data_IF_935002453558
#
_entry.id   IF_935002453558
#
_cell.length_a   1.000
_cell.length_b   1.000
_cell.length_c   1.000
_cell.angle_alpha   90.00
_cell.angle_beta   90.00
_cell.angle_gamma   90.00
#
_symmetry.space_group_name_H-M   'P 1'
#
loop_
_entity.id
_entity.type
_entity.pdbx_description
1 polymer ?
#
# COMPACT_ATOMS: atom_id res chain seq x y z
N UNK A 1 17.04 5.63 -13.84
CA UNK A 1 15.65 5.29 -14.26
C UNK A 1 14.19 6.40 -14.59
N UNK A 2 13.77 6.02 -15.24
CA UNK A 2 12.67 7.06 -15.92
C UNK A 2 11.57 7.08 -16.27
N UNK A 3 10.36 7.72 -15.30
CA UNK A 3 8.86 7.05 -15.66
C UNK A 3 8.07 8.50 -16.08
N UNK A 4 7.32 7.95 -17.69
CA UNK A 4 6.61 8.58 -18.01
C UNK A 4 5.17 8.61 -17.59
N UNK A 5 4.73 9.60 -17.30
CA UNK A 5 3.14 9.93 -16.69
C UNK A 5 2.51 10.42 -17.83
N UNK A 6 1.53 9.80 -18.21
CA UNK A 6 0.30 10.65 -19.26
C UNK A 6 -0.21 11.41 -18.04
N UNK A 7 -0.70 12.55 -18.45
CA UNK A 7 -1.82 13.82 -17.01
C UNK A 7 -3.01 13.99 -18.28
N UNK A 8 -3.99 14.20 -17.44
CA UNK A 8 -5.20 15.33 -18.54
C UNK A 8 -4.82 16.66 -18.57
N UNK A 9 -5.18 17.20 -20.09
CA UNK A 9 -4.64 18.30 -20.24
C UNK A 9 -4.46 19.68 -19.71
N UNK A 10 -5.56 19.47 -18.87
CA UNK A 10 -6.25 20.58 -17.70
C UNK A 10 -5.15 20.61 -16.54
N UNK A 11 -5.01 19.07 -16.36
CA UNK A 11 -3.83 19.19 -15.19
C UNK A 11 -2.99 19.27 -15.08
N UNK A 12 -2.06 18.87 -17.00
CA UNK A 12 -0.43 19.21 -17.28
C UNK A 12 -0.69 20.86 -17.22
N UNK A 13 -1.73 21.77 -17.98
CA UNK A 13 -1.67 23.19 -17.93
C UNK A 13 -1.57 23.83 -16.40
N UNK A 14 -2.09 22.86 -15.37
CA UNK A 14 -1.86 23.67 -14.52
C UNK A 14 -0.55 23.58 -13.68
N UNK A 15 0.05 22.28 -13.89
CA UNK A 15 1.43 21.90 -13.55
C UNK A 15 2.52 23.05 -14.15
N UNK A 16 2.43 23.21 -15.23
CA UNK A 16 3.08 23.71 -16.06
C UNK A 16 3.27 25.13 -15.72
N UNK A 17 2.26 25.96 -15.26
CA UNK A 17 1.92 27.13 -14.35
C UNK A 17 2.82 27.09 -13.37
N UNK A 18 2.89 26.52 -12.39
CA UNK A 18 3.46 26.57 -11.50
C UNK A 18 5.44 26.60 -11.63
N UNK A 19 5.62 27.18 -11.01
CA UNK A 19 7.45 27.55 -10.90
C UNK A 19 8.30 26.67 -10.72
N UNK A 20 7.89 25.72 -10.10
CA UNK A 20 8.59 24.01 -9.71
C UNK A 20 7.99 23.07 -10.19
N UNK A 21 7.38 22.49 -11.61
CA UNK A 21 6.63 21.56 -11.37
C UNK A 21 6.91 20.50 -11.18
N UNK A 22 8.43 20.08 -11.15
CA UNK A 22 9.23 18.36 -10.88
C UNK A 22 8.81 18.02 -9.61
N UNK A 23 9.70 19.54 -8.44
CA UNK A 23 9.66 19.69 -7.12
C UNK A 23 8.34 19.36 -6.59
N UNK A 24 6.98 19.86 -7.69
CA UNK A 24 5.55 19.53 -6.86
C UNK A 24 5.10 17.88 -7.33
N UNK A 25 5.58 17.25 -7.86
CA UNK A 25 5.03 15.84 -8.42
C UNK A 25 6.08 15.25 -7.27
N UNK A 26 7.05 15.58 -7.35
CA UNK A 26 7.74 14.46 -6.83
C UNK A 26 7.36 14.52 -4.96
N UNK A 27 7.13 15.74 -4.49
CA UNK A 27 6.39 15.72 -2.84
C UNK A 27 4.61 14.94 -3.31
N UNK A 28 4.17 15.41 -4.29
CA UNK A 28 2.88 14.79 -4.47
C UNK A 28 2.40 13.04 -4.33
N UNK A 29 3.88 12.65 -5.01
CA UNK A 29 3.70 11.39 -5.22
C UNK A 29 4.69 10.85 -3.70
N UNK A 30 5.60 11.63 -2.91
CA UNK A 30 6.06 11.06 -1.66
C UNK A 30 5.03 11.14 -0.47
N UNK A 31 3.87 11.85 -0.44
CA UNK A 31 2.78 12.26 0.82
C UNK A 31 1.93 10.89 0.08
N UNK A 32 1.65 10.59 -1.01
CA UNK A 32 0.54 9.28 -1.95
C UNK A 32 1.54 8.35 -0.98
N UNK A 33 2.82 8.07 -1.71
CA UNK A 33 3.94 6.67 -0.99
C UNK A 33 3.66 6.85 0.76
N UNK A 34 4.07 7.80 1.30
CA UNK A 34 4.22 7.75 2.51
C UNK A 34 2.46 7.40 3.67
N UNK A 35 1.70 7.96 3.04
CA UNK A 35 -0.05 7.51 3.41
C UNK A 35 -0.17 6.23 3.05
N UNK A 36 0.36 5.50 1.87
CA UNK A 36 -0.21 3.86 1.52
C UNK A 36 1.23 3.37 2.70
N UNK A 37 1.89 3.94 2.60
CA UNK A 37 2.90 2.93 3.81
C UNK A 37 2.61 2.91 5.34
N UNK A 38 1.94 4.35 5.67
CA UNK A 38 1.05 4.20 6.72
C UNK A 38 0.45 2.95 7.12
N UNK A 39 -0.81 3.38 6.42
CA UNK A 39 -2.20 1.98 5.88
C UNK A 39 -1.37 0.77 5.84
N UNK A 40 -0.31 0.27 4.80
CA UNK A 40 0.29 -0.66 5.43
C UNK A 40 0.65 -1.04 6.52
N UNK A 41 1.14 -0.16 6.93
CA UNK A 41 2.00 -0.45 8.78
C UNK A 41 0.68 -0.80 9.61
N UNK A 42 -0.81 -0.19 9.43
CA UNK A 42 -1.68 -0.52 10.27
C UNK A 42 -2.09 -1.59 9.76
N UNK A 43 -1.85 -2.23 8.32
CA UNK A 43 -2.36 -3.57 8.11
C UNK A 43 -0.92 -4.69 8.26
N UNK A 44 -0.50 -4.86 9.75
CA UNK A 44 1.18 -5.31 9.75
C UNK A 44 1.24 -6.29 9.32
N UNK A 45 2.60 -6.28 9.67
CA UNK A 45 3.14 -8.18 8.95
C UNK A 45 2.67 -8.96 9.41
N UNK A 46 1.98 -9.19 10.76
CA UNK A 46 1.08 -10.35 11.07
C UNK A 46 0.16 -10.66 10.02
N UNK A 47 -0.69 -10.16 9.34
CA UNK A 47 -1.59 -10.56 8.23
C UNK A 47 -0.63 -11.51 7.05
N UNK A 48 -0.01 -12.61 7.59
CA UNK A 48 -0.14 -13.46 6.59
C UNK A 48 -1.58 -13.91 5.50
N UNK A 49 -1.80 -13.99 4.94
CA UNK A 49 -3.25 -14.05 4.00
C UNK A 49 -3.24 -15.74 4.62
N UNK A 50 -3.41 -16.10 5.63
CA UNK A 50 -3.78 -17.50 5.88
C UNK A 50 -5.04 -17.19 5.93
N UNK A 51 -5.41 -18.21 4.39
CA UNK A 51 -7.02 -19.37 4.29
C UNK A 51 -7.49 -20.34 5.16
N UNK A 52 -6.64 -20.09 6.52
CA UNK A 52 -6.75 -20.93 7.49
C UNK A 52 -7.90 -20.66 7.83
N UNK A 53 -9.13 -21.40 8.19
CA UNK A 53 -9.95 -21.19 9.65
C UNK A 53 -9.26 -20.98 11.08
N UNK A 54 -10.38 -20.23 11.80
CA UNK A 54 -10.00 -20.04 12.84
C UNK A 54 -10.11 -21.15 13.62
N UNK A 55 -9.03 -21.26 14.15
CA UNK A 55 -9.17 -22.86 15.38
C UNK A 55 -9.82 -22.14 16.93
N UNK A 56 -10.71 -23.62 16.94
CA UNK A 56 -11.86 -22.60 18.46
C UNK A 56 -10.82 -23.11 19.49
N UNK A 57 -11.16 -22.16 20.21
CA UNK A 57 -10.52 -22.38 21.37
C UNK A 57 -10.36 -23.46 22.16
N UNK A 58 -11.38 -24.59 21.99
CA UNK A 58 -11.24 -25.67 22.46
C UNK A 58 -10.38 -26.89 21.81
N UNK A 59 -9.19 -26.34 20.82
CA UNK A 59 -8.92 -27.18 19.80
C UNK A 59 -7.61 -28.05 20.49
N UNK A 60 -7.81 -29.59 20.86
CA UNK A 60 -6.74 -30.37 21.54
C UNK A 60 -5.96 -30.89 20.12
N UNK A 61 -4.21 -29.89 20.19
CA UNK A 61 -3.58 -30.57 18.95
C UNK A 61 -3.21 -31.97 19.33
N UNK A 62 -3.69 -32.86 20.51
CA UNK A 62 -3.24 -34.59 20.16
C UNK A 62 -4.54 -35.27 19.94
N UNK A 63 -5.39 -34.46 18.97
CA UNK A 63 -6.39 -35.27 18.33
C UNK A 63 -6.19 -35.25 16.77
N UNK A 64 -5.07 -34.21 16.25
CA UNK A 64 -4.18 -34.17 15.26
C UNK A 64 -3.18 -35.61 14.95
N UNK A 65 -3.13 -36.01 15.90
CA UNK A 65 -1.64 -36.96 16.05
C UNK A 65 -2.06 -38.68 16.35
N UNK A 66 -3.56 -38.65 16.35
CA UNK A 66 -4.42 -40.39 16.25
C UNK A 66 -4.49 -40.74 15.14
N UNK A 67 -3.85 -40.99 13.94
CA UNK A 67 -3.86 -41.94 12.60
C UNK A 67 -3.49 -43.20 12.80
#
# INVERSE_FOLDING_TARGET
MQITLTLPDDLARQIQILPNPEQFIREALQAVIQQRIEQTVTQGFGMLKSRRRAVPVDFDPANMLRK
#
